data_IF_630202220078
#
_entry.id   IF_630202220078
#
_cell.length_a   1.000
_cell.length_b   1.000
_cell.length_c   1.000
_cell.angle_alpha   90.00
_cell.angle_beta   90.00
_cell.angle_gamma   90.00
#
_symmetry.space_group_name_H-M   'P 1'
#
loop_
_entity.id
_entity.type
_entity.pdbx_description
1 polymer ?
#
# COMPACT_ATOMS: atom_id res chain seq x y z
N UNK A 1 55.47 10.25 -5.01
CA UNK A 1 54.58 9.26 -3.94
C UNK A 1 53.67 9.98 -2.61
N UNK A 2 52.33 9.95 -2.82
CA UNK A 2 51.67 8.68 -3.14
C UNK A 2 50.17 9.87 -3.13
N UNK A 3 49.26 8.73 -4.51
CA UNK A 3 48.08 9.71 -4.37
C UNK A 3 47.01 8.96 -3.01
N UNK A 4 46.49 9.41 -1.61
CA UNK A 4 46.01 9.10 -1.23
C UNK A 4 44.61 9.29 -2.03
N UNK A 5 43.79 7.84 -2.28
CA UNK A 5 42.71 8.22 -2.96
C UNK A 5 41.70 7.69 -1.55
N UNK A 6 40.88 8.52 -1.21
CA UNK A 6 39.64 8.24 -0.58
C UNK A 6 39.09 6.91 -0.94
N UNK A 7 38.83 6.01 -0.36
CA UNK A 7 38.20 4.89 0.22
C UNK A 7 36.55 4.89 0.65
N UNK A 8 35.99 5.98 -0.68
CA UNK A 8 34.45 5.78 0.21
C UNK A 8 33.64 4.39 0.44
N UNK A 9 33.53 4.56 1.97
CA UNK A 9 33.08 3.01 2.09
C UNK A 9 31.28 3.23 1.77
N UNK A 10 31.39 2.04 0.64
CA UNK A 10 29.55 1.84 0.11
C UNK A 10 28.60 1.54 1.50
N UNK A 11 27.55 2.57 1.77
CA UNK A 11 26.80 2.52 2.53
C UNK A 11 26.24 1.20 2.49
N UNK A 12 26.07 0.29 3.65
CA UNK A 12 26.00 -0.99 4.16
C UNK A 12 24.30 -1.15 3.68
N UNK A 13 23.85 -2.65 3.20
CA UNK A 13 22.44 -3.60 3.41
C UNK A 13 21.22 -2.42 4.17
N UNK A 14 20.42 -2.09 3.26
CA UNK A 14 19.53 -1.50 4.26
C UNK A 14 18.35 -2.92 4.30
N UNK A 15 18.08 -2.80 5.51
CA UNK A 15 17.24 -4.55 5.94
C UNK A 15 16.05 -3.68 5.65
N UNK A 16 15.50 -4.55 4.38
CA UNK A 16 13.94 -4.08 3.95
C UNK A 16 13.19 -4.82 4.67
N UNK A 17 12.11 -4.38 5.36
CA UNK A 17 11.09 -4.70 6.19
C UNK A 17 10.57 -5.46 4.92
N UNK A 18 9.86 -6.68 4.91
CA UNK A 18 9.29 -7.43 4.09
C UNK A 18 7.72 -7.11 4.62
N UNK A 19 7.60 -7.07 5.66
CA UNK A 19 5.91 -7.02 5.99
C UNK A 19 5.60 -5.49 6.33
N UNK A 20 4.82 -4.81 5.15
CA UNK A 20 4.77 -3.35 5.79
C UNK A 20 3.22 -2.99 6.09
N UNK A 21 3.01 -4.17 5.92
CA UNK A 21 1.56 -4.08 6.76
C UNK A 21 1.32 -6.05 7.30
N UNK A 22 1.44 -5.54 8.48
CA UNK A 22 1.43 -7.16 8.95
C UNK A 22 0.01 -7.56 9.25
N UNK A 23 -0.97 -6.77 10.16
CA UNK A 23 -2.42 -6.98 10.30
C UNK A 23 -2.82 -7.55 8.58
N UNK A 24 -2.78 -6.82 8.00
CA UNK A 24 -3.77 -7.63 6.33
C UNK A 24 -2.63 -8.57 5.87
N UNK A 25 -1.04 -8.46 6.04
CA UNK A 25 -0.79 -10.02 5.71
C UNK A 25 -1.45 -11.36 6.59
N UNK A 26 -1.50 -11.06 7.75
CA UNK A 26 -1.36 -12.36 8.86
C UNK A 26 -3.04 -12.58 8.61
N UNK A 27 -3.67 -11.95 7.76
CA UNK A 27 -4.91 -12.00 7.82
C UNK A 27 -5.17 -13.01 6.55
N UNK A 28 -4.52 -12.53 5.88
CA UNK A 28 -4.43 -13.65 4.10
C UNK A 28 -3.46 -14.47 4.45
N UNK A 29 -2.57 -14.71 5.05
CA UNK A 29 -1.52 -16.10 5.34
C UNK A 29 -2.32 -16.73 6.73
N UNK A 30 -3.39 -16.37 7.26
CA UNK A 30 -4.12 -17.36 8.27
C UNK A 30 -5.30 -17.80 7.36
N UNK A 31 -5.61 -16.88 6.44
CA UNK A 31 -6.76 -17.35 5.50
C UNK A 31 -6.27 -19.02 4.52
N UNK A 32 -5.15 -18.42 3.92
CA UNK A 32 -4.44 -19.67 3.15
C UNK A 32 -3.98 -20.76 3.95
N UNK A 33 -3.47 -20.55 4.88
CA UNK A 33 -2.81 -21.37 5.92
C UNK A 33 -3.94 -22.76 5.85
N UNK A 34 -5.38 -21.65 6.63
CA UNK A 34 -6.53 -22.63 6.98
C UNK A 34 -7.22 -23.38 5.91
N UNK A 35 -7.04 -22.82 4.77
CA UNK A 35 -7.43 -23.34 3.59
C UNK A 35 -6.75 -24.59 2.69
N UNK A 36 -5.42 -24.53 2.84
CA UNK A 36 -4.50 -25.54 2.91
C UNK A 36 -4.49 -26.29 3.58
N UNK A 37 -4.69 -26.30 4.93
CA UNK A 37 -4.75 -27.60 5.96
C UNK A 37 -5.92 -28.22 6.01
N UNK A 38 -7.49 -26.80 5.17
CA UNK A 38 -8.66 -27.90 5.31
C UNK A 38 -8.91 -28.79 3.64
N UNK A 39 -7.51 -28.66 2.71
CA UNK A 39 -7.69 -28.83 1.91
C UNK A 39 -6.68 -30.30 1.99
N UNK A 40 -5.52 -30.12 3.07
CA UNK A 40 -5.02 -31.50 3.38
C UNK A 40 -5.77 -32.65 3.90
N UNK A 41 -6.30 -31.80 4.94
CA UNK A 41 -7.98 -32.97 5.83
C UNK A 41 -8.83 -33.20 4.93
N UNK A 42 -9.63 -32.66 3.73
CA UNK A 42 -9.65 -33.71 2.82
C UNK A 42 -9.58 -34.66 1.91
N UNK A 43 -7.99 -34.19 1.11
CA UNK A 43 -7.50 -34.96 0.44
C UNK A 43 -7.32 -36.34 1.42
N UNK A 44 -7.36 -35.70 2.52
CA UNK A 44 -6.44 -37.38 3.21
C UNK A 44 -7.74 -37.95 3.92
N UNK A 45 -8.26 -37.64 4.17
CA UNK A 45 -10.16 -38.09 4.21
C UNK A 45 -10.62 -38.93 3.04
N UNK A 46 -10.65 -38.34 1.69
CA UNK A 46 -10.68 -38.99 0.21
C UNK A 46 -9.75 -40.18 0.15
N UNK A 47 -8.14 -40.02 0.39
CA UNK A 47 -7.70 -40.97 -0.11
C UNK A 47 -7.46 -42.27 0.94
N UNK A 48 -7.63 -41.79 2.41
CA UNK A 48 -8.07 -43.23 3.13
C UNK A 48 -9.31 -44.01 3.02
N UNK A 49 -10.40 -43.42 2.41
CA UNK A 49 -11.76 -43.67 2.06
C UNK A 49 -11.41 -44.83 0.82
N UNK A 50 -10.47 -44.14 -0.19
CA UNK A 50 -10.33 -44.88 -1.59
C UNK A 50 -9.43 -46.39 -0.94
N UNK A 51 -8.50 -45.69 -0.32
CA UNK A 51 -7.09 -47.24 0.25
C UNK A 51 -8.22 -48.19 0.89
N UNK A 52 -8.79 -47.91 1.98
CA UNK A 52 -9.79 -49.17 2.78
C UNK A 52 -10.64 -49.42 1.75
N UNK A 53 -11.26 -49.14 0.47
CA UNK A 53 -12.10 -49.48 -0.66
C UNK A 53 -11.61 -50.56 -1.78
N UNK A 54 -9.96 -49.70 -2.13
CA UNK A 54 -9.08 -50.68 -2.75
C UNK A 54 -8.79 -51.93 -2.12
N UNK A 55 -8.48 -52.21 -0.98
CA UNK A 55 -8.00 -53.51 -0.23
C UNK A 55 -9.08 -54.57 -0.42
N UNK A 56 -10.20 -53.56 0.38
CA UNK A 56 -11.46 -54.33 0.61
C UNK A 56 -11.46 -55.17 -1.23
N UNK A 57 -11.68 -54.38 -2.64
CA UNK A 57 -11.67 -55.32 -3.16
C UNK A 57 -10.66 -55.98 -3.91
N UNK A 58 -9.80 -56.15 -3.24
CA UNK A 58 -8.77 -56.96 -3.69
C UNK A 58 -7.56 -56.26 -4.42
N UNK A 59 -7.69 -54.71 -4.79
CA UNK A 59 -6.67 -54.37 -5.84
C UNK A 59 -5.18 -53.34 -4.80
N UNK A 60 -4.36 -54.43 -5.73
CA UNK A 60 -3.35 -53.64 -4.73
C UNK A 60 -2.88 -52.20 -5.57
N UNK A 61 -3.29 -51.39 -5.57
CA UNK A 61 -3.12 -49.91 -5.37
C UNK A 61 -2.14 -49.01 -4.46
N UNK A 62 -2.35 -49.63 -3.17
CA UNK A 62 -2.72 -48.61 -1.91
C UNK A 62 -0.30 -47.44 -2.65
N UNK A 63 0.47 -47.90 -2.17
CA UNK A 63 1.29 -47.03 -2.55
C UNK A 63 1.36 -46.13 -4.01
N UNK A 64 0.49 -46.60 -5.01
CA UNK A 64 0.53 -45.77 -5.79
C UNK A 64 -0.48 -44.35 -5.62
N UNK A 65 -1.48 -44.92 -4.96
CA UNK A 65 -2.39 -43.92 -4.40
C UNK A 65 -1.94 -43.06 -3.25
N UNK A 66 -1.48 -43.45 -2.62
CA UNK A 66 -0.31 -42.47 -1.25
C UNK A 66 0.17 -41.61 -2.19
N UNK A 67 1.47 -41.93 -3.22
CA UNK A 67 2.22 -41.09 -3.72
C UNK A 67 1.02 -39.99 -4.54
N UNK A 68 0.46 -40.36 -5.30
CA UNK A 68 -0.34 -38.95 -6.06
C UNK A 68 -0.97 -38.15 -5.04
N UNK A 69 -1.65 -38.96 -4.27
CA UNK A 69 -2.63 -37.95 -3.15
C UNK A 69 -1.49 -36.88 -2.05
N UNK A 70 0.00 -37.54 -2.42
CA UNK A 70 0.71 -36.69 -1.88
C UNK A 70 1.65 -35.61 -2.58
N UNK A 71 1.55 -35.89 -4.25
CA UNK A 71 1.85 -35.37 -4.80
C UNK A 71 1.32 -33.96 -5.35
N UNK A 72 -0.03 -34.16 -5.05
CA UNK A 72 -1.47 -33.62 -5.19
C UNK A 72 -1.82 -32.75 -4.19
N UNK A 73 -1.54 -33.04 -3.17
CA UNK A 73 -1.76 -32.06 -1.76
C UNK A 73 -0.25 -31.08 -1.68
N UNK A 74 1.10 -31.84 -2.30
CA UNK A 74 2.39 -30.72 -2.59
C UNK A 74 1.83 -29.68 -3.41
N UNK A 75 1.48 -30.19 -4.47
CA UNK A 75 1.27 -29.19 -5.71
C UNK A 75 0.45 -28.10 -5.00
N UNK A 76 -0.90 -28.47 -4.52
CA UNK A 76 -1.89 -27.37 -4.18
C UNK A 76 -1.02 -26.89 -3.21
N UNK A 77 0.08 -27.24 -2.06
CA UNK A 77 0.15 -26.23 -1.18
C UNK A 77 1.42 -25.10 -2.10
N UNK A 78 2.01 -25.74 -3.28
CA UNK A 78 2.62 -24.64 -3.93
C UNK A 78 1.87 -23.48 -4.53
N UNK A 79 0.73 -24.11 -4.79
CA UNK A 79 -0.32 -23.24 -5.83
C UNK A 79 -0.69 -22.16 -4.65
N UNK A 80 -1.17 -22.59 -3.91
CA UNK A 80 -1.97 -21.48 -3.10
C UNK A 80 -0.72 -20.56 -1.96
N UNK A 81 0.55 -21.18 -2.00
CA UNK A 81 1.41 -20.05 -1.74
C UNK A 81 2.30 -19.34 -2.97
N UNK A 82 2.48 -19.59 -4.09
CA UNK A 82 2.70 -18.85 -5.11
C UNK A 82 1.30 -17.88 -5.00
N UNK A 83 0.15 -18.33 -5.04
CA UNK A 83 -1.26 -17.33 -4.84
C UNK A 83 -1.03 -16.29 -4.23
N UNK A 84 -0.45 -16.58 -2.73
CA UNK A 84 -0.18 -15.68 -1.73
C UNK A 84 0.97 -14.49 -1.88
N UNK A 85 1.95 -14.93 -2.94
CA UNK A 85 2.67 -14.21 -3.22
C UNK A 85 2.86 -13.18 -4.09
N UNK A 86 1.45 -13.74 -5.19
CA UNK A 86 1.27 -12.90 -6.42
C UNK A 86 0.51 -11.48 -5.65
N UNK A 87 -0.89 -12.25 -4.73
CA UNK A 87 -1.47 -11.68 -4.05
C UNK A 87 -1.11 -10.01 -2.81
N UNK A 88 -0.43 -10.93 -2.05
CA UNK A 88 0.68 -9.79 -1.66
C UNK A 88 1.21 -9.23 -2.16
N UNK A 89 2.30 -8.87 -3.22
CA UNK A 89 2.45 -8.26 -4.40
C UNK A 89 1.57 -7.41 -5.21
N UNK A 90 0.71 -7.75 -5.35
CA UNK A 90 -0.55 -6.96 -7.04
C UNK A 90 -1.76 -6.51 -5.73
N UNK A 91 -1.90 -6.72 -4.80
CA UNK A 91 -2.82 -5.90 -4.10
C UNK A 91 -2.06 -5.30 -2.95
N UNK A 92 -1.56 -6.12 -1.48
CA UNK A 92 -0.90 -5.51 -0.66
C UNK A 92 -0.40 -4.74 -0.96
N UNK A 93 0.87 -4.29 -1.38
CA UNK A 93 1.09 -3.35 -1.82
C UNK A 93 0.71 -1.94 -1.83
N UNK A 94 -0.13 -2.06 -3.29
CA UNK A 94 -0.76 -0.79 -3.72
C UNK A 94 -1.50 -0.40 -2.66
N UNK A 95 -2.20 -0.95 -1.57
CA UNK A 95 -3.24 -0.63 -0.11
C UNK A 95 -2.65 0.15 0.21
N UNK A 96 -1.25 -0.10 1.14
CA UNK A 96 -0.51 0.38 1.65
C UNK A 96 0.19 1.67 1.27
N UNK A 97 0.34 1.62 0.09
CA UNK A 97 0.76 3.06 -0.61
C UNK A 97 -0.78 4.11 -0.41
N UNK A 98 -1.61 3.14 -1.04
CA UNK A 98 -3.03 4.14 -0.95
C UNK A 98 -3.08 4.73 0.73
N UNK A 99 -2.87 3.71 1.58
CA UNK A 99 -2.97 4.18 3.37
C UNK A 99 -2.24 5.38 3.34
N UNK A 100 -1.11 5.47 2.99
CA UNK A 100 -0.33 6.71 3.21
C UNK A 100 -1.00 7.69 2.61
N UNK A 101 -1.35 7.75 1.36
CA UNK A 101 -1.53 8.75 0.34
C UNK A 101 -2.92 9.41 1.06
N UNK A 102 -4.12 8.77 1.69
CA UNK A 102 -5.23 8.98 2.72
C UNK A 102 -4.76 9.64 4.10
N UNK A 103 -3.94 9.09 4.47
CA UNK A 103 -3.43 9.96 5.62
C UNK A 103 -2.68 11.42 5.72
N UNK A 104 -1.96 10.97 4.48
CA UNK A 104 -1.24 12.61 4.01
C UNK A 104 -2.92 13.67 3.64
N UNK A 105 -3.50 13.24 3.09
CA UNK A 105 -4.54 14.24 2.44
C UNK A 105 -5.49 14.34 3.53
N UNK A 106 -5.60 12.88 5.02
CA UNK A 106 -6.33 13.77 6.02
C UNK A 106 -5.62 15.00 6.65
N UNK A 107 -4.30 14.67 7.11
CA UNK A 107 -3.15 15.85 7.59
C UNK A 107 -3.43 17.51 6.88
N UNK A 108 -4.53 17.37 5.92
CA UNK A 108 -4.20 18.53 5.24
C UNK A 108 -3.11 18.90 3.76
N UNK A 109 -2.51 17.39 3.30
CA UNK A 109 -1.71 17.38 2.58
C UNK A 109 -1.42 17.31 1.22
N UNK A 110 -1.29 17.87 0.07
CA UNK A 110 -1.45 17.58 -1.08
C UNK A 110 -0.69 16.37 -1.72
N UNK A 111 0.11 15.58 -1.32
CA UNK A 111 1.15 14.85 -2.11
C UNK A 111 1.11 14.48 -3.70
N UNK A 112 2.43 14.56 -4.19
CA UNK A 112 2.46 14.56 -5.41
C UNK A 112 2.27 12.84 -5.71
N UNK A 113 1.11 12.58 -6.42
CA UNK A 113 0.88 10.99 -6.45
C UNK A 113 1.31 10.36 -7.40
N UNK A 114 2.66 8.66 -7.10
CA UNK A 114 2.76 7.88 -8.33
C UNK A 114 1.96 7.10 -8.64
N UNK A 115 2.12 6.67 -10.38
CA UNK A 115 1.27 5.86 -10.88
C UNK A 115 1.71 4.51 -10.22
N UNK A 116 0.79 3.74 -10.05
CA UNK A 116 0.98 1.89 -9.23
C UNK A 116 1.06 1.34 -10.67
N UNK A 117 1.90 0.48 -10.79
CA UNK A 117 2.35 -0.57 -11.92
C UNK A 117 1.32 -0.94 -12.70
N UNK A 118 1.31 -1.20 -13.80
CA UNK A 118 -0.04 -1.67 -14.91
C UNK A 118 -0.23 -3.22 -14.43
N UNK A 119 0.06 -4.17 -13.78
CA UNK A 119 -0.31 -5.13 -13.25
C UNK A 119 -0.86 -5.26 -12.08
N UNK A 120 -0.80 -4.41 -11.19
CA UNK A 120 -1.85 -4.02 -9.95
C UNK A 120 -3.03 -4.04 -10.32
N UNK A 121 -3.66 -4.96 -9.32
CA UNK A 121 -5.08 -4.79 -9.55
C UNK A 121 -5.96 -3.36 -9.52
N UNK A 122 -5.36 -2.80 -8.64
CA UNK A 122 -6.08 -1.36 -7.62
C UNK A 122 -5.49 -0.42 -8.74
N UNK A 123 -5.07 -0.54 -10.06
CA UNK A 123 -4.27 0.84 -10.86
C UNK A 123 -5.65 1.43 -11.08
N UNK A 124 -6.91 0.62 -11.38
CA UNK A 124 -7.93 1.64 -11.70
C UNK A 124 -8.55 3.09 -11.00
N UNK A 125 -8.89 1.94 -9.75
CA UNK A 125 -9.08 2.81 -8.58
C UNK A 125 -8.09 4.13 -8.11
N UNK A 126 -6.94 3.81 -7.91
CA UNK A 126 -5.77 4.41 -7.79
C UNK A 126 -5.69 5.68 -8.81
N UNK A 127 -6.05 5.24 -10.63
CA UNK A 127 -6.20 6.58 -11.44
C UNK A 127 -7.03 7.20 -10.96
N UNK A 128 -8.44 6.54 -10.57
CA UNK A 128 -9.72 7.75 -10.04
C UNK A 128 -9.36 8.75 -9.07
N UNK A 129 -8.44 8.03 -8.14
CA UNK A 129 -8.22 8.49 -6.71
C UNK A 129 -7.20 9.63 -7.17
N UNK A 130 -6.35 9.52 -8.05
CA UNK A 130 -5.23 10.36 -8.23
C UNK A 130 -5.61 11.75 -9.08
N UNK A 131 -6.98 11.21 -9.81
CA UNK A 131 -7.47 12.41 -10.83
C UNK A 131 -7.99 12.92 -10.08
N UNK A 132 -9.00 12.26 -8.46
CA UNK A 132 -9.58 13.39 -7.14
C UNK A 132 -8.93 14.43 -6.73
N UNK A 133 -7.65 13.74 -6.31
CA UNK A 133 -6.70 14.34 -5.33
C UNK A 133 -6.29 15.57 -6.09
N UNK A 134 -5.71 15.18 -7.42
CA UNK A 134 -5.43 16.70 -8.83
C UNK A 134 -6.18 17.84 -8.17
N UNK A 135 -7.74 17.62 -8.55
CA UNK A 135 -8.49 18.16 -8.84
C UNK A 135 -9.05 19.52 -7.39
N UNK A 136 -8.60 18.33 -6.55
CA UNK A 136 -8.83 18.92 -4.98
C UNK A 136 -7.83 19.82 -4.82
N UNK A 137 -6.35 19.75 -5.31
CA UNK A 137 -4.84 20.41 -5.04
C UNK A 137 -5.47 21.90 -6.06
N UNK A 138 -5.90 21.28 -7.68
CA UNK A 138 -6.22 22.51 -8.23
C UNK A 138 -7.16 23.48 -7.38
N UNK A 139 -8.05 23.04 -7.16
CA UNK A 139 -9.18 23.83 -6.19
C UNK A 139 -8.47 24.47 -5.08
N UNK A 140 -7.23 24.40 -4.06
CA UNK A 140 -7.04 24.53 -3.17
C UNK A 140 -5.71 26.07 -3.95
N UNK A 141 -5.17 25.57 -4.71
CA UNK A 141 -4.16 26.38 -5.53
C UNK A 141 -5.23 27.89 -5.90
N UNK A 142 -6.25 27.47 -6.34
CA UNK A 142 -7.41 28.65 -7.59
C UNK A 142 -7.68 29.29 -5.63
N UNK A 143 -8.08 28.52 -4.99
CA UNK A 143 -8.80 29.77 -3.61
C UNK A 143 -7.44 30.40 -3.03
N UNK A 144 -6.45 30.20 -3.05
CA UNK A 144 -5.02 30.55 -2.15
C UNK A 144 -5.18 31.50 -2.99
N UNK A 145 -4.87 31.28 -4.33
CA UNK A 145 -4.88 33.07 -5.65
C UNK A 145 -6.16 33.93 -5.43
N UNK A 146 -7.14 33.05 -5.16
CA UNK A 146 -8.65 34.50 -4.70
C UNK A 146 -7.95 34.95 -3.87
N UNK A 147 -7.47 34.61 -2.32
CA UNK A 147 -7.14 34.97 -0.94
C UNK A 147 -5.93 36.00 -1.03
N UNK A 148 -5.25 35.98 -2.08
CA UNK A 148 -3.82 36.63 -2.06
C UNK A 148 -4.61 37.95 -2.74
N UNK A 149 -5.51 37.45 -3.98
CA UNK A 149 -5.60 38.89 -4.87
C UNK A 149 -6.97 40.09 -3.73
N UNK A 150 -7.66 38.80 -3.09
CA UNK A 150 -8.29 39.77 -2.02
C UNK A 150 -7.70 40.68 -0.55
N UNK A 151 -6.51 39.78 -0.55
CA UNK A 151 -5.41 40.76 0.40
C UNK A 151 -5.07 41.97 0.39
N UNK A 152 -4.44 41.88 -0.76
CA UNK A 152 -3.69 42.89 -1.79
C UNK A 152 -4.70 44.29 -2.08
N UNK A 153 -5.92 43.61 -2.13
CA UNK A 153 -6.76 44.94 -2.08
C UNK A 153 -7.60 45.49 -1.52
N UNK A 154 -7.38 44.38 -0.32
CA UNK A 154 -7.88 44.92 0.88
C UNK A 154 -7.08 45.59 1.80
N UNK A 155 -6.18 45.37 1.95
CA UNK A 155 -4.63 46.35 2.57
C UNK A 155 -4.63 47.36 2.94
N UNK A 156 -4.52 48.31 1.83
CA UNK A 156 -4.32 49.53 1.80
C UNK A 156 -6.09 50.17 2.30
N UNK A 157 -6.86 49.71 2.61
CA UNK A 157 -8.24 49.94 3.05
C UNK A 157 -8.50 49.75 4.24
N UNK A 158 -7.80 48.75 4.99
CA UNK A 158 -7.75 48.30 6.45
C UNK A 158 -7.24 48.83 7.45
N UNK A 159 -7.32 50.09 7.66
CA UNK A 159 -7.76 51.53 8.38
C UNK A 159 -7.70 51.29 9.71
N UNK A 160 -8.63 50.54 10.62
CA UNK A 160 -8.87 50.47 11.92
C UNK A 160 -8.31 49.01 12.17
N UNK A 161 -8.00 48.84 13.60
CA UNK A 161 -7.51 47.86 14.18
C UNK A 161 -7.98 46.49 13.81
N UNK A 162 -9.45 46.35 13.97
CA UNK A 162 -10.22 45.14 14.15
C UNK A 162 -10.11 44.63 12.55
N UNK A 163 -9.98 46.02 11.51
CA UNK A 163 -9.63 44.99 10.06
C UNK A 163 -8.72 44.87 9.65
N UNK A 164 -7.41 45.64 10.57
CA UNK A 164 -5.89 44.91 10.10
C UNK A 164 -5.70 43.58 10.88
N UNK A 165 -6.25 43.18 12.17
CA UNK A 165 -6.72 41.47 12.64
C UNK A 165 -7.06 41.16 12.24
N UNK A 166 -8.40 41.53 11.52
CA UNK A 166 -9.21 40.01 9.77
C UNK A 166 -8.55 40.22 8.84
N UNK A 167 -7.64 40.85 8.80
CA UNK A 167 -6.59 40.86 7.49
C UNK A 167 -5.42 40.33 7.62
N UNK A 168 -4.69 39.83 9.04
CA UNK A 168 -3.79 39.21 9.16
C UNK A 168 -4.63 37.41 9.45
N UNK A 169 -5.34 37.65 9.87
CA UNK A 169 -5.96 35.93 10.01
C UNK A 169 -6.11 35.26 8.76
N UNK A 170 -6.76 36.32 7.60
CA UNK A 170 -6.78 35.73 6.42
C UNK A 170 -5.56 35.44 6.15
N UNK A 171 -4.63 36.77 6.06
CA UNK A 171 -3.04 36.18 5.51
C UNK A 171 -2.54 34.68 6.25
N UNK A 172 -3.05 34.29 7.84
CA UNK A 172 -2.74 33.30 7.90
C UNK A 172 -3.34 32.05 7.18
N UNK A 173 -4.52 32.18 6.41
CA UNK A 173 -5.31 31.18 5.91
C UNK A 173 -4.79 30.86 4.51
N UNK A 174 -4.33 31.85 4.30
CA UNK A 174 -3.46 32.31 3.03
C UNK A 174 -2.39 31.18 3.07
N UNK A 175 -1.16 31.71 4.02
CA UNK A 175 -0.16 31.09 4.17
C UNK A 175 -0.39 29.52 4.23
N UNK A 176 -1.51 28.91 5.25
CA UNK A 176 -2.01 27.45 5.25
C UNK A 176 -2.07 26.81 4.08
N UNK A 177 -2.79 27.69 3.00
CA UNK A 177 -3.39 26.79 2.10
C UNK A 177 -2.27 26.83 1.38
N UNK A 178 -1.82 28.05 0.96
CA UNK A 178 -0.10 28.04 0.34
C UNK A 178 0.69 26.69 0.32
N UNK A 179 1.26 26.58 1.84
CA UNK A 179 1.97 25.57 1.98
C UNK A 179 1.67 24.60 1.64
N UNK A 180 0.07 23.60 2.11
CA UNK A 180 -0.26 22.48 1.64
C UNK A 180 -0.42 21.86 -0.02
N UNK A 181 -0.35 23.54 -0.59
CA UNK A 181 -0.05 22.95 -1.81
C UNK A 181 1.51 22.72 -2.62
N UNK A 182 2.22 23.53 -1.45
CA UNK A 182 3.76 24.05 -2.11
C UNK A 182 4.75 22.85 -1.45
N UNK A 183 4.10 22.25 -0.44
CA UNK A 183 5.35 21.13 -0.03
C UNK A 183 4.47 20.31 -0.41
N UNK A 184 4.63 19.39 -1.45
CA UNK A 184 4.07 17.87 -1.71
C UNK A 184 5.34 17.14 -0.98
N UNK A 185 5.21 17.13 0.03
CA UNK A 185 5.77 15.95 0.80
C UNK A 185 6.49 15.03 -0.03
N UNK A 186 7.55 14.94 -0.61
CA UNK A 186 8.41 14.09 -1.20
C UNK A 186 9.23 13.22 -0.52
N UNK A 187 9.29 11.62 0.23
CA UNK A 187 10.00 11.12 0.43
C UNK A 187 10.31 10.90 1.69
N UNK A 188 9.53 10.94 2.81
CA UNK A 188 9.64 10.32 4.04
C UNK A 188 8.24 9.97 4.56
N UNK A 189 7.54 9.63 4.09
CA UNK A 189 6.57 8.79 5.42
C UNK A 189 7.51 7.54 6.30
N UNK A 190 8.26 8.37 7.39
CA UNK A 190 8.84 7.61 8.59
C UNK A 190 7.34 6.80 9.02
N UNK A 191 7.68 5.51 8.78
CA UNK A 191 6.66 4.33 9.09
C UNK A 191 6.41 4.62 10.23
N UNK A 192 5.79 5.24 10.33
CA UNK A 192 5.03 5.26 12.04
C UNK A 192 4.24 4.03 11.99
N UNK A 193 4.94 2.71 12.61
CA UNK A 193 4.21 1.77 13.31
C UNK A 193 4.56 1.58 14.94
#
# INVERSE_FOLDING_TARGET
MSDDIHNASRPGYTRRTYLLDREFQLKYILLLAGMGAGSLGVFGALAYRLHVSSVSAGVDGGPSLLWLTALGSAGLGVLLGLFGLLFTHRVAGPVHVMSLYVAALAAGRYPRLRPLRKKDELKRFFDRFSEAVDRIRQREADEAHALEVALAALKPVATTPEAREALETLNQLHTRKRQAVDNPTGGTFKSVA
#
